data_IF_903986242862
#
_entry.id   IF_903986242862
#
_cell.length_a   1.000
_cell.length_b   1.000
_cell.length_c   1.000
_cell.angle_alpha   90.00
_cell.angle_beta   90.00
_cell.angle_gamma   90.00
#
_symmetry.space_group_name_H-M   'P 1'
#
loop_
_entity.id
_entity.type
_entity.pdbx_description
1 polymer ?
#
# COMPACT_ATOMS: atom_id res chain seq x y z
N UNK A 1 24.47 -7.40 12.86
CA UNK A 1 23.28 -7.16 13.37
C UNK A 1 22.26 -6.72 11.88
N UNK A 2 21.61 -7.95 11.41
CA UNK A 2 20.81 -7.93 10.36
C UNK A 2 19.71 -6.85 10.33
N UNK A 3 19.12 -6.31 9.64
CA UNK A 3 17.66 -5.58 9.33
C UNK A 3 16.84 -6.82 9.26
N UNK A 4 16.19 -6.46 10.39
CA UNK A 4 14.93 -7.59 11.04
C UNK A 4 13.84 -6.83 9.79
N UNK A 5 13.26 -7.24 8.26
CA UNK A 5 11.94 -6.69 7.84
C UNK A 5 10.86 -7.58 7.66
N UNK A 6 10.91 -8.14 8.78
CA UNK A 6 9.59 -9.04 9.24
C UNK A 6 8.07 -8.46 8.94
N UNK A 7 7.76 -6.88 9.91
CA UNK A 7 6.77 -6.22 9.99
C UNK A 7 5.80 -6.72 8.58
N UNK A 8 4.72 -6.78 8.86
CA UNK A 8 3.70 -7.12 7.40
C UNK A 8 3.43 -8.55 6.52
N UNK A 9 4.55 -9.43 7.38
CA UNK A 9 4.86 -10.77 6.87
C UNK A 9 3.59 -11.78 7.37
N UNK A 10 2.97 -11.04 8.31
CA UNK A 10 1.61 -12.38 8.73
C UNK A 10 0.66 -11.46 8.22
N UNK A 11 -0.18 -12.53 8.14
CA UNK A 11 -1.62 -12.22 7.38
C UNK A 11 -2.29 -11.92 8.00
N UNK A 12 -3.17 -10.74 7.99
CA UNK A 12 -4.65 -9.94 8.73
C UNK A 12 -5.56 -11.25 8.03
N UNK A 13 -5.66 -12.21 7.39
CA UNK A 13 -6.91 -13.18 6.71
C UNK A 13 -6.71 -14.25 7.77
N UNK A 14 -8.32 -14.68 8.12
CA UNK A 14 -8.45 -16.26 8.79
C UNK A 14 -7.70 -17.06 7.77
N UNK A 15 -6.72 -17.68 7.47
CA UNK A 15 -6.31 -19.01 7.22
C UNK A 15 -5.90 -19.80 8.57
N UNK A 16 -5.96 -20.74 8.00
CA UNK A 16 -6.05 -22.27 9.33
C UNK A 16 -4.37 -22.38 9.05
N UNK A 17 -3.58 -22.47 7.80
CA UNK A 17 -2.23 -22.94 7.76
C UNK A 17 -1.28 -21.66 7.43
N UNK A 18 -0.32 -21.60 8.21
CA UNK A 18 -0.05 -19.78 7.47
C UNK A 18 2.10 -20.75 8.61
N UNK A 19 2.61 -20.24 7.16
CA UNK A 19 3.98 -20.43 7.61
C UNK A 19 4.68 -19.13 7.19
N UNK A 20 5.92 -18.48 7.58
CA UNK A 20 6.62 -17.56 7.38
C UNK A 20 7.91 -17.79 7.86
N UNK A 21 8.84 -17.56 7.17
CA UNK A 21 10.27 -17.82 7.46
C UNK A 21 11.04 -16.68 6.73
N UNK A 22 12.10 -15.93 7.40
CA UNK A 22 12.44 -15.09 7.74
C UNK A 22 14.00 -15.11 6.98
N UNK A 23 15.13 -14.64 6.45
CA UNK A 23 15.98 -15.25 5.93
C UNK A 23 16.89 -13.45 6.21
N UNK A 24 17.82 -13.12 6.71
CA UNK A 24 18.96 -12.33 6.87
C UNK A 24 20.00 -12.73 5.76
N UNK A 25 20.33 -11.90 4.13
CA UNK A 25 21.07 -12.00 3.66
C UNK A 25 22.00 -10.38 3.61
N UNK A 26 22.63 -11.22 3.57
CA UNK A 26 24.19 -9.90 3.41
C UNK A 26 23.83 -9.13 1.92
N UNK A 27 24.05 -7.98 1.71
CA UNK A 27 24.09 -6.85 0.84
C UNK A 27 25.29 -6.00 0.33
N UNK A 28 25.09 -5.98 -0.96
CA UNK A 28 26.44 -5.43 -1.11
C UNK A 28 26.37 -3.80 -1.30
N UNK A 29 25.38 -3.21 -0.48
CA UNK A 29 25.09 -1.85 -0.15
C UNK A 29 24.78 -1.55 1.51
N UNK A 30 24.92 -1.07 2.14
CA UNK A 30 24.60 -0.08 3.55
C UNK A 30 23.28 -0.46 3.45
N UNK A 31 22.40 -1.04 3.83
CA UNK A 31 21.09 -0.61 4.17
C UNK A 31 20.83 -0.37 5.39
N UNK A 32 19.73 0.43 6.29
CA UNK A 32 19.02 0.98 7.16
C UNK A 32 17.40 1.26 7.12
N UNK A 33 16.85 1.86 8.52
CA UNK A 33 15.67 2.15 8.35
C UNK A 33 15.10 2.61 7.26
N UNK A 34 14.03 2.62 6.43
CA UNK A 34 12.66 3.27 5.85
C UNK A 34 11.70 3.27 6.85
N UNK A 35 10.93 4.34 6.45
CA UNK A 35 9.65 4.35 7.03
C UNK A 35 8.63 2.82 6.58
N UNK A 36 8.16 2.44 8.05
CA UNK A 36 7.48 0.91 8.26
C UNK A 36 8.42 -0.31 8.19
N UNK A 37 9.86 -0.09 8.60
CA UNK A 37 10.88 -1.11 8.77
C UNK A 37 10.22 -2.11 8.41
N UNK A 38 10.27 -2.12 6.47
CA UNK A 38 10.18 -3.62 5.92
C UNK A 38 8.71 -4.14 5.97
N UNK A 39 7.65 -3.60 6.23
CA UNK A 39 6.30 -3.72 6.31
C UNK A 39 5.91 -3.34 4.68
N UNK A 40 6.28 -1.78 4.38
CA UNK A 40 5.45 -1.99 3.13
C UNK A 40 5.70 -2.66 2.06
N UNK A 41 6.89 -3.45 1.84
CA UNK A 41 7.17 -4.32 0.76
C UNK A 41 6.14 -6.14 1.19
N UNK A 42 6.20 -6.21 2.41
CA UNK A 42 5.15 -7.24 2.44
C UNK A 42 4.23 -7.04 2.30
N UNK A 43 3.27 -6.00 2.63
CA UNK A 43 2.31 -5.73 2.60
C UNK A 43 1.90 -5.91 0.73
N UNK A 44 2.80 -5.09 0.09
CA UNK A 44 2.96 -4.95 -1.28
C UNK A 44 2.89 -6.83 -1.64
N UNK A 45 3.62 -7.31 -1.24
CA UNK A 45 3.46 -9.01 -1.55
C UNK A 45 2.12 -9.36 -1.41
N UNK A 46 1.82 -9.48 -0.18
CA UNK A 46 0.46 -9.94 0.36
C UNK A 46 -0.73 -9.88 -0.49
N UNK A 47 -0.81 -8.22 -0.60
CA UNK A 47 -1.84 -7.29 -1.34
C UNK A 47 -2.16 -7.31 -2.22
N UNK A 48 -1.06 -7.54 -3.01
CA UNK A 48 -1.28 -8.15 -4.48
C UNK A 48 -1.75 -9.32 -4.60
N UNK A 49 -1.20 -10.03 -4.20
CA UNK A 49 -1.10 -11.42 -4.33
C UNK A 49 -3.45 -11.75 -3.81
N UNK A 50 -3.42 -11.04 -2.41
CA UNK A 50 -5.52 -11.71 -2.43
C UNK A 50 -5.39 -11.09 -3.30
N UNK A 51 -5.25 -9.73 -4.22
CA UNK A 51 -6.06 -9.16 -5.27
C UNK A 51 -6.23 -10.50 -6.70
N UNK A 52 -4.92 -10.97 -6.90
CA UNK A 52 -4.69 -12.06 -7.77
C UNK A 52 -5.84 -13.20 -7.35
N UNK A 53 -5.51 -13.40 -5.93
CA UNK A 53 -6.94 -14.67 -5.75
C UNK A 53 -8.14 -14.05 -6.01
N UNK A 54 -8.61 -12.59 -5.84
CA UNK A 54 -10.00 -12.34 -6.29
C UNK A 54 -10.00 -12.62 -7.42
N UNK A 55 -9.22 -12.31 -8.18
CA UNK A 55 -9.86 -11.98 -9.87
C UNK A 55 -9.60 -13.43 -10.21
N UNK A 56 -8.63 -14.55 -9.99
CA UNK A 56 -9.07 -16.09 -10.15
C UNK A 56 -9.95 -16.94 -9.97
N UNK A 57 -10.88 -16.03 -8.71
CA UNK A 57 -11.76 -17.02 -8.12
C UNK A 57 -12.88 -16.03 -8.99
N UNK A 58 -12.79 -15.30 -9.24
CA UNK A 58 -14.01 -14.49 -10.09
C UNK A 58 -15.29 -13.67 -8.81
N UNK A 59 -13.77 -13.43 -7.71
CA UNK A 59 -14.65 -12.50 -6.59
C UNK A 59 -14.35 -11.18 -6.48
N UNK A 60 -15.34 -10.12 -6.37
CA UNK A 60 -14.89 -8.81 -6.40
C UNK A 60 -13.56 -8.46 -5.05
N UNK A 61 -12.72 -7.70 -5.05
CA UNK A 61 -11.57 -7.98 -4.35
C UNK A 61 -11.64 -7.47 -2.84
N UNK A 62 -12.97 -6.26 -2.52
CA UNK A 62 -13.39 -5.65 -1.39
C UNK A 62 -13.98 -7.43 -0.89
N UNK A 63 -14.97 -7.61 -1.39
CA UNK A 63 -16.19 -8.63 -0.85
C UNK A 63 -15.15 -10.27 -0.57
N UNK A 64 -13.98 -10.62 -1.28
CA UNK A 64 -12.92 -11.55 -1.10
C UNK A 64 -12.46 -10.79 0.63
N UNK A 65 -11.68 -9.91 0.60
CA UNK A 65 -11.14 -9.52 1.87
C UNK A 65 -12.00 -9.68 3.07
N UNK A 66 -13.63 -8.95 2.81
CA UNK A 66 -14.22 -8.77 3.52
C UNK A 66 -15.11 -10.35 4.12
N UNK A 67 -15.10 -11.48 3.37
CA UNK A 67 -15.37 -12.71 3.38
C UNK A 67 -14.01 -13.66 4.38
N UNK A 68 -12.93 -12.86 4.38
CA UNK A 68 -11.54 -13.75 5.34
C UNK A 68 -11.10 -12.67 6.11
N UNK A 69 -11.60 -11.49 6.60
CA UNK A 69 -11.41 -10.92 7.86
C UNK A 69 -12.47 -11.39 9.47
N UNK A 70 -10.95 -11.57 10.20
CA UNK A 70 -12.06 -11.91 11.29
C UNK A 70 -11.78 -10.63 12.24
N UNK A 71 -10.93 -9.90 12.12
CA UNK A 71 -10.69 -8.52 12.84
C UNK A 71 -11.88 -7.98 12.94
N UNK A 72 -12.62 -7.29 13.46
CA UNK A 72 -13.51 -6.21 13.35
C UNK A 72 -12.36 -5.02 13.10
N UNK A 73 -11.53 -4.76 13.56
CA UNK A 73 -10.52 -3.01 12.79
C UNK A 73 -10.58 -3.21 11.56
N UNK A 74 -9.72 -4.37 11.09
CA UNK A 74 -9.87 -4.59 9.67
C UNK A 74 -10.92 -4.04 8.69
N UNK A 75 -11.80 -4.68 8.74
CA UNK A 75 -13.75 -4.53 8.72
C UNK A 75 -13.89 -3.12 8.42
N UNK A 76 -13.83 -2.42 9.56
CA UNK A 76 -14.18 -0.99 9.96
C UNK A 76 -13.44 -0.31 8.83
N UNK A 77 -12.07 0.15 8.78
CA UNK A 77 -11.24 0.62 7.79
C UNK A 77 -11.23 0.36 6.94
N UNK A 78 -11.73 -0.68 6.08
CA UNK A 78 -11.68 -1.45 4.84
C UNK A 78 -13.36 -0.83 4.16
N UNK A 79 -14.11 -1.06 5.37
CA UNK A 79 -15.73 -0.39 4.72
C UNK A 79 -15.41 1.16 4.42
N UNK A 80 -14.90 1.67 5.40
CA UNK A 80 -14.92 3.26 5.38
C UNK A 80 -14.17 3.88 4.13
N UNK A 81 -12.71 2.97 4.05
CA UNK A 81 -12.24 3.52 2.59
C UNK A 81 -13.44 3.18 1.49
N UNK A 82 -13.93 2.18 1.42
CA UNK A 82 -14.82 1.96 -0.05
C UNK A 82 -16.12 2.56 0.11
N UNK A 83 -16.42 2.96 1.71
CA UNK A 83 -17.42 3.62 1.18
C UNK A 83 -17.19 5.07 1.39
N UNK A 84 -16.01 6.01 1.23
CA UNK A 84 -16.02 7.39 1.08
C UNK A 84 -15.39 6.98 -0.48
N UNK A 85 -14.48 6.20 -0.79
CA UNK A 85 -14.35 6.20 -2.04
C UNK A 85 -15.15 5.74 -3.39
N UNK A 86 -16.86 5.40 -2.81
CA UNK A 86 -17.84 5.01 -3.30
C UNK A 86 -17.54 4.01 -4.45
N UNK A 87 -16.83 2.92 -3.63
CA UNK A 87 -16.58 1.35 -4.39
C UNK A 87 -18.03 0.80 -5.06
N UNK A 88 -17.54 0.84 -6.28
CA UNK A 88 -18.26 -0.28 -7.12
C UNK A 88 -18.16 -1.73 -7.87
N UNK A 89 -18.50 -2.64 -7.15
CA UNK A 89 -18.40 -4.38 -7.07
C UNK A 89 -17.60 -4.09 -8.40
N UNK A 90 -17.07 -5.36 -8.80
CA UNK A 90 -16.80 -5.63 -9.82
C UNK A 90 -15.76 -6.85 -9.88
N UNK A 91 -15.23 -7.82 -10.64
CA UNK A 91 -14.07 -8.51 -10.75
C UNK A 91 -13.38 -7.95 -11.81
N UNK A 92 -12.10 -7.53 -10.98
CA UNK A 92 -11.19 -6.84 -11.77
C UNK A 92 -10.62 -8.40 -12.42
N UNK A 93 -9.91 -7.57 -14.15
CA UNK A 93 -9.98 -6.08 -14.36
C UNK A 93 -11.39 -5.45 -15.08
N UNK A 94 -11.88 -4.52 -14.76
CA UNK A 94 -12.97 -3.97 -14.84
C UNK A 94 -12.57 -2.69 -15.86
N UNK A 95 -11.41 -2.71 -16.23
CA UNK A 95 -11.00 -1.60 -16.88
C UNK A 95 -11.55 -0.08 -16.65
N UNK A 96 -11.59 0.32 -15.10
CA UNK A 96 -11.98 1.42 -14.16
C UNK A 96 -11.13 2.33 -13.61
N UNK A 97 -9.46 1.43 -13.54
CA UNK A 97 -8.45 1.29 -12.72
C UNK A 97 -8.35 1.91 -11.58
N UNK A 98 -9.55 1.13 -10.86
CA UNK A 98 -9.69 1.52 -9.39
C UNK A 98 -8.83 0.24 -8.72
N UNK A 99 -8.30 0.33 -7.36
CA UNK A 99 -7.93 -0.65 -6.28
C UNK A 99 -7.46 -0.70 -5.01
N UNK A 100 -7.73 -1.54 -4.21
CA UNK A 100 -8.01 -1.40 -3.14
C UNK A 100 -6.64 -2.06 -2.08
N UNK A 101 -6.03 -2.19 -0.63
CA UNK A 101 -5.69 -2.83 -0.38
C UNK A 101 -6.05 -2.62 1.50
N UNK A 102 -5.33 -3.41 2.28
CA UNK A 102 -5.13 -3.47 3.40
C UNK A 102 -4.07 -3.59 4.53
N UNK A 103 -3.73 -3.03 5.42
CA UNK A 103 -2.72 -3.52 6.21
C UNK A 103 -2.79 -3.11 7.87
N UNK A 104 -1.52 -3.12 8.28
CA UNK A 104 -1.13 -2.86 9.94
C UNK A 104 -0.01 -2.22 9.85
N UNK A 105 0.19 -1.22 11.00
CA UNK A 105 1.73 -1.18 11.19
C UNK A 105 1.31 -0.14 12.31
N UNK A 106 2.70 -0.15 13.15
CA UNK A 106 2.64 0.35 14.46
C UNK A 106 1.14 -0.36 15.50
N UNK A 107 0.51 -1.04 15.35
CA UNK A 107 -0.77 -1.09 15.83
C UNK A 107 -2.09 -0.55 15.57
N UNK A 108 -1.91 0.30 14.39
CA UNK A 108 -2.90 1.06 13.72
C UNK A 108 -3.26 0.76 12.47
N UNK A 109 -4.65 0.20 12.04
CA UNK A 109 -5.18 -0.60 11.01
C UNK A 109 -5.52 0.67 9.44
N UNK A 110 -5.18 0.09 8.63
CA UNK A 110 -5.48 1.48 7.42
C UNK A 110 -5.94 0.20 6.23
N UNK A 111 -6.71 0.98 5.80
CA UNK A 111 -7.05 0.51 3.91
C UNK A 111 -7.04 1.64 2.85
N UNK A 112 -6.58 1.41 2.17
CA UNK A 112 -6.60 2.60 1.06
C UNK A 112 -7.36 2.17 -0.47
N UNK A 113 -8.12 2.83 -0.99
CA UNK A 113 -8.52 3.03 -2.32
C UNK A 113 -8.04 4.09 -3.21
N UNK A 114 -7.59 3.40 -4.58
CA UNK A 114 -7.10 4.45 -5.46
C UNK A 114 -7.91 4.33 -6.89
N UNK A 115 -7.59 5.59 -7.10
CA UNK A 115 -8.28 5.66 -8.64
C UNK A 115 -6.80 6.25 -9.39
N UNK A 116 -6.61 5.63 -10.92
CA UNK A 116 -5.85 6.32 -11.17
C UNK A 116 -6.09 5.89 -13.05
N UNK A 117 -5.27 6.44 -14.16
CA UNK A 117 -5.47 6.18 -15.68
C UNK A 117 -4.10 6.10 -15.79
N UNK A 118 -4.07 4.86 -17.22
CA UNK A 118 -3.11 3.96 -17.29
C UNK A 118 -2.58 4.62 -18.93
N UNK A 119 -2.02 5.35 -19.33
CA UNK A 119 -1.32 5.62 -21.26
C UNK A 119 -0.33 5.69 -21.31
N UNK A 120 -0.28 4.35 -22.15
CA UNK A 120 1.11 3.81 -22.23
C UNK A 120 1.61 3.32 -21.19
N UNK A 121 3.10 4.11 -20.76
CA UNK A 121 3.74 3.72 -19.92
C UNK A 121 3.65 4.63 -18.18
N UNK A 122 2.75 5.67 -18.91
CA UNK A 122 2.72 6.54 -17.91
C UNK A 122 0.98 6.31 -17.08
N UNK A 123 1.39 6.37 -15.37
CA UNK A 123 0.13 6.06 -14.68
C UNK A 123 -0.27 7.05 -14.49
N UNK A 124 -1.14 7.96 -14.16
CA UNK A 124 -1.42 8.92 -13.80
C UNK A 124 -2.24 8.92 -12.51
N UNK A 125 -2.58 8.48 -11.21
CA UNK A 125 -2.97 8.50 -9.87
C UNK A 125 -3.76 9.68 -9.62
N UNK A 126 -5.48 9.51 -9.53
CA UNK A 126 -6.09 10.60 -9.42
C UNK A 126 -6.41 10.90 -7.94
N UNK A 127 -6.78 10.08 -7.43
CA UNK A 127 -7.35 9.86 -5.96
C UNK A 127 -6.82 8.99 -5.38
N UNK A 128 -6.79 9.63 -4.07
CA UNK A 128 -6.38 8.42 -3.13
C UNK A 128 -7.29 8.82 -1.87
N UNK A 129 -7.83 7.63 -1.03
CA UNK A 129 -9.06 7.40 -0.08
C UNK A 129 -8.22 6.35 0.79
N UNK A 130 -7.84 7.12 1.96
CA UNK A 130 -7.56 6.54 3.37
C UNK A 130 -8.37 6.18 4.51
N UNK A 131 -8.61 5.25 5.14
CA UNK A 131 -8.81 4.97 6.53
C UNK A 131 -8.25 4.41 7.53
N UNK A 132 -7.84 4.87 8.51
CA UNK A 132 -7.06 4.42 9.52
C UNK A 132 -7.77 4.84 10.42
N UNK A 133 -7.39 3.64 11.85
CA UNK A 133 -7.75 3.44 13.21
C UNK A 133 -6.41 3.33 13.49
N UNK A 134 -6.31 4.27 14.48
CA UNK A 134 -5.25 4.57 15.94
C UNK A 134 -5.42 4.95 16.79
N UNK A 135 -6.28 4.48 17.59
CA UNK A 135 -6.97 4.01 18.22
C UNK A 135 -7.86 5.75 18.71
N UNK A 136 -7.70 5.92 19.67
CA UNK A 136 -7.40 7.46 20.31
C UNK A 136 -6.83 8.50 19.46
N UNK A 137 -7.71 9.05 18.76
CA UNK A 137 -7.00 10.14 17.70
C UNK A 137 -7.18 11.59 18.81
N UNK A 138 -5.33 11.82 19.14
CA UNK A 138 -4.64 12.96 20.35
C UNK A 138 -4.75 14.18 19.04
N UNK A 139 -4.35 14.15 18.24
CA UNK A 139 -4.60 15.39 17.12
C UNK A 139 -5.07 15.23 15.67
N UNK A 140 -6.34 15.03 15.70
CA UNK A 140 -6.89 14.59 14.00
C UNK A 140 -6.07 15.70 12.68
N UNK A 141 -5.80 16.55 13.03
CA UNK A 141 -4.48 17.21 11.93
C UNK A 141 -3.35 16.47 11.47
N UNK A 142 -2.86 16.30 13.00
CA UNK A 142 -1.25 15.81 12.77
C UNK A 142 -1.69 14.62 11.98
N UNK A 143 -2.54 13.31 12.12
CA UNK A 143 -2.87 12.01 11.80
C UNK A 143 -3.19 12.22 10.47
N UNK A 144 -3.77 13.47 9.87
CA UNK A 144 -4.28 13.69 8.40
C UNK A 144 -3.00 13.91 8.05
N UNK A 145 -2.03 14.56 8.41
CA UNK A 145 -0.84 15.17 7.95
C UNK A 145 0.09 13.74 8.10
N UNK A 146 0.22 13.16 9.15
CA UNK A 146 1.31 11.61 8.71
C UNK A 146 0.16 11.02 7.65
N UNK A 147 -0.68 10.57 7.09
CA UNK A 147 -1.45 9.43 6.51
C UNK A 147 -1.19 10.56 4.87
N UNK A 148 -1.23 11.85 4.75
CA UNK A 148 -0.87 12.17 3.34
C UNK A 148 0.47 12.19 3.12
N UNK A 149 1.34 12.78 4.38
CA UNK A 149 2.77 11.94 3.87
C UNK A 149 3.20 11.07 3.59
N UNK A 150 2.37 10.08 4.28
CA UNK A 150 2.76 8.77 3.82
C UNK A 150 2.28 8.04 2.66
N UNK A 151 1.04 8.82 1.60
CA UNK A 151 0.58 8.88 0.81
C UNK A 151 1.59 9.17 -0.46
N UNK A 152 2.42 10.21 -0.42
CA UNK A 152 3.12 10.51 -1.01
C UNK A 152 4.41 10.00 -1.15
N UNK A 153 4.45 9.62 -0.11
CA UNK A 153 5.63 8.81 -0.21
C UNK A 153 5.81 7.62 -0.63
N UNK A 154 4.75 6.98 -0.57
CA UNK A 154 4.41 5.41 -1.09
C UNK A 154 3.72 5.78 -2.46
N UNK A 155 3.53 6.24 -3.07
CA UNK A 155 3.66 6.57 -4.54
C UNK A 155 4.98 6.89 -5.24
N UNK A 156 6.05 7.02 -4.60
CA UNK A 156 6.93 7.45 -4.74
C UNK A 156 8.01 5.97 -4.78
N UNK A 157 7.60 5.09 -3.94
CA UNK A 157 8.39 3.66 -3.80
C UNK A 157 7.37 2.70 -5.15
N UNK A 158 6.39 3.60 -5.08
CA UNK A 158 5.10 2.67 -6.22
C UNK A 158 5.49 2.67 -7.68
N UNK A 159 5.66 3.94 -7.80
CA UNK A 159 5.76 4.34 -9.12
C UNK A 159 7.20 5.34 -9.98
N UNK A 160 8.11 5.32 -8.70
CA UNK A 160 8.98 6.30 -9.31
C UNK A 160 10.55 5.60 -8.72
N UNK A 161 11.12 5.51 -7.58
CA UNK A 161 11.89 5.32 -6.37
C UNK A 161 12.74 4.12 -6.45
N UNK A 162 13.78 3.80 -7.26
CA UNK A 162 14.54 2.81 -7.32
C UNK A 162 16.30 3.30 -6.94
N UNK A 163 16.69 2.52 -5.90
CA UNK A 163 18.57 2.88 -6.33
C UNK A 163 19.04 1.89 -7.82
N UNK A 164 19.85 2.34 -7.94
CA UNK A 164 21.00 1.85 -8.94
C UNK A 164 21.49 1.19 -8.63
N UNK A 165 22.22 -0.15 -8.75
CA UNK A 165 23.24 -0.52 -8.63
C UNK A 165 24.00 -1.33 -9.70
N UNK A 166 25.21 -0.79 -9.95
CA UNK A 166 26.26 -1.22 -11.04
C UNK A 166 27.84 -1.09 -10.81
N UNK A 167 28.52 -2.36 -10.84
CA UNK A 167 29.82 -2.04 -10.61
C UNK A 167 30.55 -2.14 -9.17
N UNK A 168 29.55 -2.66 -8.45
CA UNK A 168 29.88 -2.44 -6.81
C UNK A 168 29.25 -1.03 -6.62
N UNK A 169 28.69 -0.21 -7.13
CA UNK A 169 28.47 1.02 -6.64
C UNK A 169 26.83 1.59 -6.88
N UNK A 170 26.50 2.40 -6.43
CA UNK A 170 25.08 2.87 -6.77
C UNK A 170 25.39 4.46 -7.81
N UNK A 171 24.89 3.70 -9.03
CA UNK A 171 24.67 4.77 -10.53
C UNK A 171 23.91 6.57 -10.47
N UNK A 172 22.81 6.17 -9.39
CA UNK A 172 21.60 7.55 -9.46
C UNK A 172 21.83 8.50 -7.92
N UNK A 173 23.41 8.90 -7.52
CA UNK A 173 23.16 9.21 -6.03
C UNK A 173 22.53 10.52 -6.05
N UNK A 174 22.12 11.35 -6.94
CA UNK A 174 21.50 13.11 -7.05
C UNK A 174 20.10 12.76 -7.25
N UNK A 175 19.52 13.56 -6.43
CA UNK A 175 17.84 13.53 -6.50
C UNK A 175 16.87 14.20 -8.12
N UNK A 176 18.12 14.78 -8.99
CA UNK A 176 17.76 14.41 -10.49
C UNK A 176 17.44 12.73 -10.95
N UNK A 177 18.23 12.04 -10.75
CA UNK A 177 18.43 10.91 -10.96
C UNK A 177 17.92 10.04 -9.95
N UNK A 178 17.27 9.61 -8.92
CA UNK A 178 16.36 9.36 -8.13
C UNK A 178 15.08 10.08 -8.31
N UNK A 179 14.34 9.42 -8.46
CA UNK A 179 13.48 10.23 -8.97
C UNK A 179 12.34 10.24 -7.65
N UNK A 180 11.67 11.28 -6.87
CA UNK A 180 10.45 11.45 -5.80
C UNK A 180 9.66 11.74 -6.44
N UNK A 181 7.89 11.84 -5.88
CA UNK A 181 7.26 12.32 -6.56
C UNK A 181 7.53 14.16 -6.40
N UNK A 182 7.05 14.94 -7.49
CA UNK A 182 6.77 16.15 -7.74
C UNK A 182 5.36 16.94 -7.28
N UNK A 183 5.27 17.71 -6.84
CA UNK A 183 3.86 18.24 -6.52
C UNK A 183 3.05 17.84 -7.76
N UNK A 184 3.55 18.00 -8.64
CA UNK A 184 2.09 17.88 -10.08
C UNK A 184 2.02 16.18 -10.12
N UNK A 185 2.35 15.37 -9.55
CA UNK A 185 2.45 13.51 -9.06
C UNK A 185 1.48 13.65 -8.00
N UNK A 186 1.24 14.67 -7.69
CA UNK A 186 0.39 14.79 -6.26
C UNK A 186 -1.67 14.31 -6.36
N UNK A 187 -2.41 13.43 -6.05
CA UNK A 187 -3.35 13.15 -6.38
C UNK A 187 -4.46 14.28 -5.26
N UNK A 188 -5.56 13.75 -5.79
CA UNK A 188 -6.34 14.27 -4.81
C UNK A 188 -6.48 12.95 -3.13
N UNK A 189 -6.25 13.33 -2.18
CA UNK A 189 -6.11 12.80 -1.29
C UNK A 189 -7.32 13.32 0.11
N UNK A 190 -8.07 12.12 0.14
CA UNK A 190 -8.73 12.17 1.36
C UNK A 190 -8.26 10.82 2.31
N UNK A 191 -8.78 11.80 3.61
CA UNK A 191 -8.45 10.71 4.98
C UNK A 191 -9.55 10.40 5.51
N UNK A 192 -10.04 9.47 6.15
CA UNK A 192 -10.63 9.07 6.78
C UNK A 192 -10.44 8.68 8.38
N UNK A 193 -10.60 9.43 9.53
CA UNK A 193 -10.28 8.85 10.34
C UNK A 193 -11.15 8.30 11.40
N UNK A 194 -11.00 7.24 11.76
CA UNK A 194 -11.52 5.77 12.40
C UNK A 194 -11.45 5.95 14.43
N UNK A 195 -12.98 7.27 14.59
CA UNK A 195 -12.51 7.76 16.12
C UNK A 195 -13.27 6.25 16.84
N UNK A 196 -12.11 5.80 17.50
CA UNK A 196 -11.81 5.28 18.81
C UNK A 196 -11.72 5.48 20.25
N UNK A 197 -12.00 6.43 21.01
CA UNK A 197 -12.03 7.28 22.02
C UNK A 197 -11.62 6.21 23.27
N UNK A 198 -12.40 5.05 23.16
CA UNK A 198 -12.00 4.30 24.28
C UNK A 198 -10.80 3.23 24.21
N UNK A 199 -10.27 3.32 23.09
CA UNK A 199 -9.32 2.55 22.49
C UNK A 199 -8.01 3.03 22.92
N UNK A 200 -6.70 2.89 23.40
CA UNK A 200 -5.39 3.09 23.62
C UNK A 200 -5.17 4.30 22.38
N UNK A 201 -4.39 4.93 22.24
CA UNK A 201 -3.62 5.65 20.92
C UNK A 201 -2.52 4.62 20.22
N UNK A 202 -2.12 4.20 19.17
CA UNK A 202 -1.42 4.16 18.74
C UNK A 202 -0.88 4.84 17.51
N UNK A 203 0.37 4.43 16.90
CA UNK A 203 1.24 5.20 15.86
C UNK A 203 0.29 5.24 14.53
N UNK A 204 0.57 6.64 14.58
CA UNK A 204 -0.13 7.33 12.64
C UNK A 204 0.98 7.54 11.40
N UNK A 205 1.88 7.11 12.18
CA UNK A 205 3.86 7.51 12.06
C UNK A 205 3.45 7.14 10.53
N UNK A 206 3.71 5.68 10.27
CA UNK A 206 4.10 4.79 9.24
C UNK A 206 2.95 3.82 8.81
N UNK A 207 1.70 3.93 9.37
CA UNK A 207 0.41 2.70 8.66
C UNK A 207 0.25 3.26 7.42
N UNK A 208 -0.24 4.55 6.62
CA UNK A 208 -0.42 4.90 5.76
C UNK A 208 0.25 4.75 4.34
N UNK A 209 1.49 4.64 4.99
CA UNK A 209 2.15 3.83 3.34
C UNK A 209 2.22 2.38 3.21
N UNK A 210 1.70 1.59 3.97
CA UNK A 210 1.50 0.27 3.57
C UNK A 210 0.82 -0.22 2.51
N UNK A 211 -0.32 0.58 2.71
CA UNK A 211 -1.23 0.22 1.48
C UNK A 211 -1.02 0.89 0.52
N UNK A 212 -0.18 1.41 -0.06
CA UNK A 212 -0.25 2.79 -1.09
C UNK A 212 -0.22 1.67 -2.20
N UNK A 213 1.14 1.11 -2.14
CA UNK A 213 2.17 0.41 -3.83
C UNK A 213 1.30 -0.99 -3.98
N UNK A 214 0.40 -1.87 -2.95
CA UNK A 214 -0.41 -2.62 -3.21
C UNK A 214 -1.92 -2.12 -4.12
N UNK A 215 -2.41 -1.18 -3.27
CA UNK A 215 -3.40 -0.82 -3.83
C UNK A 215 -3.20 -0.09 -5.60
N UNK A 216 -2.18 0.96 -5.69
CA UNK A 216 -1.88 1.22 -7.21
C UNK A 216 -1.92 -0.15 -8.14
N UNK A 217 -0.91 -0.76 -7.21
CA UNK A 217 -0.56 -2.19 -8.18
C UNK A 217 -1.96 -2.91 -8.75
N UNK A 218 -2.85 -2.84 -7.72
CA UNK A 218 -4.07 -3.50 -8.10
C UNK A 218 -5.03 -2.65 -8.94
N UNK A 219 -4.81 -1.11 -9.23
CA UNK A 219 -5.73 -0.31 -9.38
C UNK A 219 -4.74 -0.66 -11.19
N UNK A 220 -3.93 -0.50 -11.27
CA UNK A 220 -3.05 -1.04 -12.70
C UNK A 220 -3.84 -1.85 -13.39
N UNK A 221 -3.50 -2.99 -12.71
CA UNK A 221 -4.01 -4.38 -13.25
C UNK A 221 -5.52 -3.93 -13.86
N UNK A 222 -6.48 -3.51 -12.21
CA UNK A 222 -7.68 -3.88 -12.93
C UNK A 222 -7.94 -2.42 -14.35
N UNK A 223 -7.22 -1.55 -14.73
CA UNK A 223 -6.89 -0.62 -15.83
C UNK A 223 -6.71 -1.82 -16.80
N UNK A 224 -5.57 -2.40 -17.12
CA UNK A 224 -4.61 -2.87 -18.23
C UNK A 224 -4.92 -4.01 -17.82
N UNK A 225 -5.47 -4.82 -17.28
CA UNK A 225 -4.81 -6.51 -17.05
C UNK A 225 -3.87 -7.13 -16.84
N UNK A 226 -2.51 -6.34 -16.79
CA UNK A 226 -1.93 -7.00 -16.81
C UNK A 226 -1.12 -6.02 -14.89
N UNK A 227 -0.60 -7.77 -14.43
CA UNK A 227 -0.11 -8.12 -13.02
C UNK A 227 1.58 -7.81 -13.26
N UNK A 228 1.66 -6.80 -12.22
CA UNK A 228 2.67 -5.99 -12.26
C UNK A 228 3.48 -6.40 -10.68
N UNK A 229 4.62 -7.10 -10.24
CA UNK A 229 4.76 -8.10 -9.16
C UNK A 229 6.30 -7.25 -8.72
N UNK A 230 6.95 -6.19 -9.24
CA UNK A 230 8.02 -5.56 -9.46
C UNK A 230 8.02 -3.99 -8.92
N UNK A 231 8.42 -3.61 -8.05
CA UNK A 231 8.41 -2.26 -8.53
C UNK A 231 10.05 -1.49 -8.59
N UNK A 232 9.78 -0.21 -9.49
CA UNK A 232 8.71 0.69 -9.50
C UNK A 232 7.68 0.47 -10.85
N UNK A 233 6.36 0.48 -10.76
CA UNK A 233 5.75 0.27 -11.98
C UNK A 233 5.89 0.62 -12.84
N UNK A 234 5.92 2.40 -13.38
CA UNK A 234 6.31 2.32 -14.15
C UNK A 234 7.45 1.91 -15.10
N UNK A 235 8.46 1.37 -14.44
CA UNK A 235 9.53 0.16 -15.14
C UNK A 235 8.73 -0.74 -16.11
N UNK A 236 7.94 -1.38 -15.72
CA UNK A 236 7.35 -2.70 -15.58
C UNK A 236 6.05 -2.96 -16.68
N UNK A 237 5.48 -1.70 -17.00
CA UNK A 237 4.38 -1.81 -18.13
C UNK A 237 4.99 -2.02 -19.31
N UNK A 238 4.34 -2.60 -20.06
CA UNK A 238 4.75 -3.09 -21.53
C UNK A 238 4.07 -1.95 -22.59
#
# INVERSE_FOLDING_TARGET
MGYIAQRGAQTPYAVKDVAVHIYCANTLVRVGSYRSLGGAVNHFARESHIDEIASTLGIDPFELRMRNLADERYRRVLEAAASRFSWQSGVAPTKRGVGLSIGEDVGSYVASCVELAVDGREIHVRRVVTAIDCGLVVNPEGVRNQVEGSTVMGLGGALYEAIEIGDGSILNTSLSRYQVPRITDSPEIEVVLMDNPDAPSTGAGEPGLVTIAPAVANAVFDATGQRIRELPLKRQLR
#
